data_IF_848457657683
#
_entry.id   IF_848457657683
#
_cell.length_a   1.000
_cell.length_b   1.000
_cell.length_c   1.000
_cell.angle_alpha   90.00
_cell.angle_beta   90.00
_cell.angle_gamma   90.00
#
_symmetry.space_group_name_H-M   'P 1'
#
loop_
_entity.id
_entity.type
_entity.pdbx_description
1 polymer ?
#
# COMPACT_ATOMS: atom_id res chain seq x y z
N UNK A 1 -4.86 17.75 13.38
CA UNK A 1 -4.97 18.07 12.23
C UNK A 1 -6.02 16.66 11.50
N UNK A 2 -6.97 16.86 11.15
CA UNK A 2 -8.17 16.26 10.86
C UNK A 2 -7.46 16.00 9.54
N UNK A 3 -8.16 14.89 9.30
CA UNK A 3 -7.77 14.13 7.93
C UNK A 3 -9.13 12.84 7.30
N UNK A 4 -9.45 13.07 6.78
CA UNK A 4 -9.94 12.17 5.99
C UNK A 4 -9.97 11.03 4.94
N UNK A 5 -10.23 9.95 4.83
CA UNK A 5 -10.03 8.88 4.11
C UNK A 5 -11.15 8.61 3.09
N UNK A 6 -11.07 8.29 1.57
CA UNK A 6 -11.92 8.33 0.45
C UNK A 6 -11.16 7.60 -0.68
N UNK A 7 -11.91 6.91 -1.08
CA UNK A 7 -11.89 6.32 -2.41
C UNK A 7 -11.29 7.37 -3.32
N UNK A 8 -10.48 7.15 -4.42
CA UNK A 8 -9.88 8.48 -5.04
C UNK A 8 -9.57 8.02 -6.75
N UNK A 9 -9.16 8.96 -7.45
CA UNK A 9 -8.59 8.08 -9.12
C UNK A 9 -7.72 7.92 -8.87
N UNK A 10 -6.68 7.09 -9.86
CA UNK A 10 -5.21 6.63 -9.72
C UNK A 10 -4.46 7.67 -10.51
N UNK A 11 -4.93 8.66 -10.09
CA UNK A 11 -4.21 9.85 -10.68
C UNK A 11 -3.65 10.72 -9.84
N UNK A 12 -4.57 11.01 -8.56
CA UNK A 12 -4.99 11.39 -7.62
C UNK A 12 -3.18 10.99 -6.60
N UNK A 13 -3.62 9.14 -6.41
CA UNK A 13 -2.16 8.52 -5.54
C UNK A 13 -0.86 8.37 -6.81
N UNK A 14 -1.33 8.56 -7.92
CA UNK A 14 -0.01 8.68 -8.97
C UNK A 14 0.79 9.86 -8.76
N UNK A 15 0.19 11.05 -8.10
CA UNK A 15 1.01 12.70 -8.23
C UNK A 15 1.30 12.43 -7.04
N UNK A 16 0.66 11.57 -5.48
CA UNK A 16 1.20 11.90 -4.14
C UNK A 16 2.63 11.09 -4.36
N UNK A 17 2.58 10.26 -5.53
CA UNK A 17 3.75 8.84 -5.35
C UNK A 17 5.08 9.41 -5.67
N UNK A 18 5.12 10.80 -6.58
CA UNK A 18 6.11 11.48 -7.15
C UNK A 18 6.56 11.99 -5.86
N UNK A 19 6.15 12.83 -4.92
CA UNK A 19 6.41 13.36 -3.55
C UNK A 19 6.85 12.31 -2.29
N UNK A 20 7.18 10.65 -2.91
CA UNK A 20 7.69 10.47 -1.63
C UNK A 20 9.31 9.92 -2.17
N UNK A 21 10.16 9.86 -1.13
CA UNK A 21 11.47 10.07 -1.49
C UNK A 21 12.09 8.44 -1.86
N UNK A 22 10.75 7.75 -0.98
CA UNK A 22 11.08 5.88 -1.17
C UNK A 22 10.77 5.68 -2.31
N UNK A 23 10.25 6.33 -3.45
CA UNK A 23 9.93 6.00 -4.63
C UNK A 23 11.11 6.91 -5.77
N UNK A 24 12.18 6.20 -6.05
CA UNK A 24 13.22 6.03 -6.39
C UNK A 24 13.05 6.26 -7.71
N UNK A 25 12.14 5.33 -8.49
CA UNK A 25 11.91 5.12 -9.97
C UNK A 25 10.30 5.08 -10.38
N UNK A 26 9.60 5.81 -9.87
CA UNK A 26 8.09 6.11 -9.94
C UNK A 26 7.86 5.27 -10.76
N UNK A 27 6.71 4.37 -10.80
CA UNK A 27 5.94 3.91 -12.01
C UNK A 27 5.31 5.03 -12.63
N UNK A 28 4.96 4.80 -14.00
CA UNK A 28 4.05 5.73 -15.11
C UNK A 28 2.46 5.49 -14.66
N UNK A 29 1.52 6.31 -14.92
CA UNK A 29 0.14 6.29 -14.56
C UNK A 29 -0.48 5.05 -15.49
N UNK A 30 0.17 4.63 -16.72
CA UNK A 30 -0.39 3.40 -17.40
C UNK A 30 -0.11 2.62 -16.42
N UNK A 31 1.02 2.40 -15.97
CA UNK A 31 1.41 0.92 -15.05
C UNK A 31 0.56 0.91 -14.16
N UNK A 32 -0.47 1.67 -13.28
CA UNK A 32 -1.29 2.20 -12.71
C UNK A 32 -2.51 0.96 -13.31
N UNK A 33 -2.74 2.05 -14.43
CA UNK A 33 -3.86 1.39 -15.46
C UNK A 33 -4.02 -0.15 -15.43
N UNK A 34 -2.73 -0.43 -15.88
CA UNK A 34 -2.44 -1.64 -16.63
C UNK A 34 -2.93 -2.68 -15.33
N UNK A 35 -1.74 -2.51 -14.20
CA UNK A 35 -2.30 -3.68 -12.93
C UNK A 35 -3.41 -3.76 -12.73
N UNK A 36 -4.70 -2.17 -12.76
CA UNK A 36 -5.83 -2.12 -11.81
C UNK A 36 -6.93 -2.59 -13.49
N UNK A 37 -6.66 -2.10 -14.14
CA UNK A 37 -7.49 -2.18 -15.37
C UNK A 37 -8.60 -3.65 -15.32
N UNK A 38 -8.01 -4.74 -15.24
CA UNK A 38 -8.88 -6.22 -15.61
C UNK A 38 -8.93 -6.79 -14.29
N UNK A 39 -8.67 -5.83 -13.33
CA UNK A 39 -9.04 -6.73 -11.76
C UNK A 39 -9.75 -5.70 -10.96
N UNK A 40 -10.35 -6.58 -9.65
CA UNK A 40 -10.76 -5.72 -8.48
C UNK A 40 -9.62 -4.79 -7.98
N UNK A 41 -9.82 -3.90 -7.88
CA UNK A 41 -8.96 -2.78 -7.13
C UNK A 41 -9.65 -1.59 -6.16
N UNK A 42 -8.68 -1.40 -5.32
CA UNK A 42 -9.05 -0.32 -4.01
C UNK A 42 -7.54 0.90 -4.06
N UNK A 43 -7.90 1.98 -4.30
CA UNK A 43 -7.28 3.30 -4.43
C UNK A 43 -8.35 3.86 -3.20
N UNK A 44 -7.45 4.39 -1.90
CA UNK A 44 -7.97 5.13 -0.57
C UNK A 44 -6.61 6.39 -0.98
N UNK A 45 -7.12 6.96 0.05
CA UNK A 45 -6.53 8.56 -0.46
C UNK A 45 -6.66 9.41 0.49
N UNK A 46 -5.89 9.57 1.70
CA UNK A 46 -5.70 10.39 3.13
C UNK A 46 -6.21 12.13 2.40
N UNK A 47 -6.87 12.98 2.97
CA UNK A 47 -7.10 13.91 2.36
C UNK A 47 -6.73 14.88 3.90
N UNK A 48 -5.74 16.17 3.72
CA UNK A 48 -6.18 17.02 4.90
C UNK A 48 -6.87 18.26 4.18
N UNK A 49 -8.34 18.25 4.21
CA UNK A 49 -8.92 19.45 3.50
C UNK A 49 -8.88 19.08 2.51
N UNK A 50 -8.67 19.94 1.17
CA UNK A 50 -8.55 19.43 -0.19
C UNK A 50 -7.41 18.94 -0.87
N UNK A 51 -6.21 18.42 0.25
CA UNK A 51 -4.91 18.54 -0.24
C UNK A 51 -4.26 16.73 0.38
N UNK A 52 -4.20 15.87 -0.46
CA UNK A 52 -4.15 14.69 -0.99
C UNK A 52 -2.58 14.42 0.02
N UNK A 53 -2.78 13.46 0.96
CA UNK A 53 -1.48 13.47 1.56
C UNK A 53 -1.02 12.35 2.10
N UNK A 54 -1.64 11.22 1.73
CA UNK A 54 -1.18 9.69 1.41
C UNK A 54 -1.99 8.65 0.72
N UNK A 55 -1.71 7.42 0.42
CA UNK A 55 -2.43 6.85 -0.27
C UNK A 55 -1.80 5.36 0.02
N UNK A 56 -3.09 4.40 -0.50
CA UNK A 56 -2.80 3.05 -0.06
C UNK A 56 -3.72 2.28 -1.69
N UNK A 57 -2.54 1.77 -2.50
CA UNK A 57 -3.49 0.92 -3.72
C UNK A 57 -2.56 -0.22 -3.92
N UNK A 58 -4.59 -1.08 -3.77
CA UNK A 58 -4.24 -2.66 -4.43
C UNK A 58 -5.00 -3.07 -4.95
N UNK A 59 -4.73 -4.29 -5.41
CA UNK A 59 -5.67 -5.46 -6.63
C UNK A 59 -6.26 -6.34 -6.14
N UNK A 60 -7.01 -7.12 -6.58
CA UNK A 60 -7.16 -8.44 -6.94
C UNK A 60 -6.04 -9.57 -7.59
N UNK A 61 -5.47 -10.75 -6.43
CA UNK A 61 -4.87 -11.60 -7.46
C UNK A 61 -5.66 -12.86 -7.89
N UNK A 62 -6.63 -13.10 -6.98
CA UNK A 62 -7.81 -14.02 -6.74
C UNK A 62 -8.74 -13.63 -6.13
N UNK A 63 -9.68 -14.59 -5.86
CA UNK A 63 -11.49 -14.30 -5.36
C UNK A 63 -10.74 -13.90 -3.81
N UNK A 64 -9.98 -14.47 -3.61
CA UNK A 64 -9.89 -14.81 -1.80
C UNK A 64 -8.36 -13.95 -1.74
N UNK A 65 -7.69 -13.78 -2.50
CA UNK A 65 -6.16 -13.06 -1.72
C UNK A 65 -6.51 -11.35 -2.76
N UNK A 66 -5.66 -10.41 -1.88
CA UNK A 66 -5.65 -8.89 -2.47
C UNK A 66 -4.22 -8.89 -2.27
N UNK A 67 -3.38 -7.85 -3.35
CA UNK A 67 -2.85 -7.69 -2.86
C UNK A 67 -2.31 -6.13 -2.29
N UNK A 68 -1.56 -5.46 -1.61
CA UNK A 68 -1.64 -4.25 -1.19
C UNK A 68 -0.33 -3.53 -1.99
N UNK A 69 -0.60 -3.72 -3.38
CA UNK A 69 1.13 -3.07 -4.04
C UNK A 69 1.88 -1.75 -3.56
N UNK A 70 1.02 -0.71 -3.67
CA UNK A 70 1.47 0.79 -3.02
C UNK A 70 1.16 1.27 -1.95
N UNK A 71 1.87 2.03 -1.41
CA UNK A 71 1.21 3.36 -0.52
C UNK A 71 2.53 3.91 0.10
N UNK A 72 2.24 5.05 0.67
CA UNK A 72 2.47 6.05 1.49
C UNK A 72 2.21 7.39 1.99
N UNK A 73 2.96 8.00 2.81
CA UNK A 73 2.64 9.29 2.93
C UNK A 73 3.63 10.22 3.05
N UNK A 74 2.47 11.35 2.78
CA UNK A 74 4.05 12.59 1.98
C UNK A 74 4.91 12.85 3.25
N UNK A 75 6.01 13.39 3.51
CA UNK A 75 6.89 13.63 4.60
C UNK A 75 6.85 14.59 5.52
N UNK A 76 5.89 15.61 4.87
CA UNK A 76 5.41 16.51 6.00
C UNK A 76 4.52 16.15 6.71
N UNK A 77 3.59 14.98 6.60
CA UNK A 77 2.10 14.39 7.23
C UNK A 77 2.84 13.24 7.84
N UNK A 78 3.52 12.90 8.42
CA UNK A 78 4.05 11.57 8.62
C UNK A 78 4.47 11.52 10.45
N UNK A 79 3.90 10.60 10.93
CA UNK A 79 3.71 10.16 12.12
C UNK A 79 2.57 10.42 12.86
N UNK A 80 1.76 10.60 11.93
CA UNK A 80 -0.05 10.98 12.83
C UNK A 80 -0.96 10.55 12.85
N UNK A 81 -0.41 8.71 12.24
CA UNK A 81 -1.38 7.70 12.03
C UNK A 81 -1.97 7.29 10.97
N UNK A 82 -1.55 8.43 10.05
CA UNK A 82 -2.31 8.10 8.69
C UNK A 82 -2.12 6.88 7.70
N UNK A 83 -1.01 6.28 7.60
CA UNK A 83 -0.68 4.99 7.17
C UNK A 83 -1.28 4.05 7.68
N UNK A 84 -1.21 4.07 9.38
CA UNK A 84 -1.75 2.91 9.70
C UNK A 84 -3.86 3.07 9.66
N UNK A 85 -4.13 3.69 9.70
CA UNK A 85 -5.46 4.48 9.25
C UNK A 85 -6.01 3.82 7.72
N UNK A 86 -4.85 4.42 6.77
CA UNK A 86 -5.11 3.89 5.45
C UNK A 86 -5.22 1.98 5.25
N UNK A 87 -4.29 1.59 6.11
CA UNK A 87 -3.94 0.23 6.20
C UNK A 87 -5.59 -0.35 6.67
N UNK A 88 -5.60 -0.18 7.56
CA UNK A 88 -6.99 -0.69 8.61
C UNK A 88 -8.45 -0.58 7.75
N UNK A 89 -8.46 1.16 7.26
CA UNK A 89 -9.55 1.15 5.97
C UNK A 89 -9.42 0.23 4.66
N UNK A 90 -8.31 0.04 4.51
CA UNK A 90 -8.24 -1.10 3.26
C UNK A 90 -8.47 -2.88 3.75
N UNK A 91 -7.94 -3.07 4.94
CA UNK A 91 -8.45 -4.43 5.60
C UNK A 91 -9.88 -4.39 5.81
N UNK A 92 -10.43 -3.53 6.29
CA UNK A 92 -11.96 -3.43 6.24
C UNK A 92 -12.33 -3.57 5.27
N UNK A 93 -12.51 -3.48 4.70
CA UNK A 93 -12.69 -2.57 2.96
C UNK A 93 -12.72 -3.95 2.16
N UNK A 94 -11.03 -5.19 2.47
CA UNK A 94 -11.32 -6.09 2.01
C UNK A 94 -12.17 -7.42 2.71
N UNK A 95 -12.51 -7.77 4.03
CA UNK A 95 -13.09 -8.11 4.92
C UNK A 95 -14.72 -8.28 4.07
N UNK A 96 -14.95 -6.76 4.31
CA UNK A 96 -16.23 -6.51 3.64
C UNK A 96 -16.53 -6.89 2.09
N UNK A 97 -16.10 -7.52 1.62
CA UNK A 97 -15.65 -7.62 0.29
C UNK A 97 -15.21 -9.51 0.15
N UNK A 98 -15.18 -9.98 1.41
CA UNK A 98 -14.94 -11.71 1.38
C UNK A 98 -13.28 -11.96 0.78
N UNK A 99 -12.47 -11.16 0.83
CA UNK A 99 -10.85 -11.59 1.09
C UNK A 99 -10.37 -11.94 2.29
N UNK A 100 -9.78 -13.39 1.94
CA UNK A 100 -9.28 -13.64 2.94
C UNK A 100 -7.69 -13.28 3.74
N UNK A 101 -7.35 -13.11 2.55
CA UNK A 101 -5.63 -12.26 2.20
C UNK A 101 -5.35 -11.64 1.72
N UNK A 102 -4.20 -10.62 2.63
CA UNK A 102 -3.58 -9.35 2.01
C UNK A 102 -2.11 -10.04 2.20
N UNK A 103 -1.56 -9.73 0.75
CA UNK A 103 -0.36 -9.54 0.36
C UNK A 103 0.28 -8.32 0.43
N UNK A 104 1.45 -8.50 0.52
CA UNK A 104 1.98 -7.23 0.47
C UNK A 104 3.90 -7.78 0.15
N UNK A 105 4.87 -6.87 -1.13
CA UNK A 105 6.35 -6.80 -1.39
C UNK A 105 6.84 -6.03 -0.96
N UNK A 106 8.07 -5.89 -0.28
CA UNK A 106 9.00 -5.08 0.00
C UNK A 106 10.37 -5.17 -0.52
N UNK A 107 11.28 -4.29 -0.43
CA UNK A 107 12.28 -4.30 -0.39
C UNK A 107 13.58 -4.39 0.80
N UNK A 108 14.43 -5.10 1.09
CA UNK A 108 14.98 -5.05 2.55
C UNK A 108 15.61 -3.81 3.11
N UNK A 109 15.83 -2.75 1.83
CA UNK A 109 16.61 -1.48 2.68
C UNK A 109 15.23 -0.44 3.06
N UNK A 110 13.85 -1.00 2.73
CA UNK A 110 13.00 -0.34 3.43
C UNK A 110 12.43 -0.71 4.73
N UNK A 111 13.43 -0.66 5.31
CA UNK A 111 13.60 -1.33 6.86
C UNK A 111 12.03 -0.67 7.79
N UNK A 112 11.56 0.54 7.50
CA UNK A 112 10.65 1.40 8.12
C UNK A 112 9.24 0.62 7.16
N UNK A 113 8.92 0.41 6.06
CA UNK A 113 8.03 -0.44 5.76
C UNK A 113 7.86 -1.95 6.58
N UNK A 114 9.25 -2.92 6.27
CA UNK A 114 9.29 -4.18 6.82
C UNK A 114 8.44 -4.08 8.59
N UNK A 115 9.04 -2.94 9.64
CA UNK A 115 8.42 -3.15 10.69
C UNK A 115 6.79 -2.55 10.76
N UNK A 116 6.73 -1.44 9.79
CA UNK A 116 5.20 -1.07 10.00
C UNK A 116 4.01 -2.42 9.42
N UNK A 117 4.93 -3.04 8.68
CA UNK A 117 4.22 -4.32 8.53
C UNK A 117 3.84 -5.54 9.53
N UNK A 118 5.25 -5.95 9.77
CA UNK A 118 5.00 -6.26 10.70
C UNK A 118 4.13 -6.04 12.24
N UNK A 119 4.22 -4.70 12.50
CA UNK A 119 3.41 -4.13 13.26
C UNK A 119 1.76 -4.03 13.47
N UNK A 120 1.65 -4.05 11.69
CA UNK A 120 -0.05 -4.38 10.93
C UNK A 120 -0.39 -6.04 11.24
N UNK A 121 0.61 -6.45 11.65
CA UNK A 121 0.14 -7.79 11.92
C UNK A 121 0.97 -8.88 10.41
N UNK A 122 1.57 -8.36 9.73
CA UNK A 122 1.66 -9.31 8.57
C UNK A 122 3.00 -10.60 9.12
N UNK A 123 3.41 -11.16 8.28
CA UNK A 123 4.29 -12.33 9.00
C UNK A 123 4.61 -12.49 7.52
N UNK A 124 6.07 -12.95 7.64
CA UNK A 124 7.32 -12.94 6.49
C UNK A 124 7.27 -14.23 5.81
N UNK A 125 6.77 -14.56 5.11
CA UNK A 125 6.69 -15.64 3.94
C UNK A 125 7.54 -16.32 3.50
N UNK A 126 8.68 -15.27 2.58
CA UNK A 126 9.59 -15.69 1.52
C UNK A 126 10.68 -13.99 1.86
N UNK A 127 11.78 -14.59 1.53
CA UNK A 127 12.91 -13.77 1.05
C UNK A 127 13.34 -14.21 -0.12
N UNK A 128 13.48 -13.38 -1.54
CA UNK A 128 14.00 -13.71 -2.48
C UNK A 128 15.18 -13.11 -2.86
N UNK A 129 16.75 -13.59 -2.57
CA UNK A 129 17.47 -12.50 -3.19
C UNK A 129 17.67 -11.96 -3.86
N UNK A 130 18.69 -11.06 -3.83
CA UNK A 130 19.02 -10.01 -4.54
C UNK A 130 20.55 -10.21 -4.64
N UNK A 131 21.13 -9.58 -6.21
CA UNK A 131 22.79 -9.54 -5.95
C UNK A 131 23.29 -8.58 -4.45
N UNK A 132 22.53 -7.14 -4.23
CA UNK A 132 22.38 -6.92 -2.83
C UNK A 132 21.34 -7.27 -2.10
N UNK A 133 22.06 -7.10 -0.93
CA UNK A 133 21.84 -7.30 0.67
C UNK A 133 20.45 -6.70 0.52
N UNK A 134 20.69 -5.30 0.29
CA UNK A 134 19.04 -4.04 0.69
C UNK A 134 18.40 -4.40 -0.97
N UNK A 135 18.61 -5.14 -1.52
CA UNK A 135 17.68 -5.28 -2.75
C UNK A 135 16.64 -6.45 -2.55
N UNK A 136 16.45 -7.60 -1.60
CA UNK A 136 16.21 -9.12 -1.29
C UNK A 136 14.48 -8.32 -1.26
N UNK A 137 14.04 -9.09 -1.93
CA UNK A 137 12.47 -8.74 -1.66
C UNK A 137 11.88 -9.94 -0.64
N UNK A 138 11.63 -8.73 0.00
CA UNK A 138 10.56 -9.24 1.28
C UNK A 138 9.56 -9.68 0.82
N UNK A 139 8.58 -10.88 0.94
CA UNK A 139 7.16 -11.34 0.76
C UNK A 139 6.80 -11.34 2.05
N UNK A 140 5.28 -10.39 2.58
CA UNK A 140 4.71 -10.43 3.32
C UNK A 140 3.13 -10.31 2.90
N UNK A 141 2.36 -11.29 4.42
CA UNK A 141 0.90 -12.04 4.22
C UNK A 141 0.47 -11.54 5.72
N UNK A 142 -0.70 -11.60 5.67
CA UNK A 142 -2.01 -11.08 6.44
C UNK A 142 -2.81 -12.12 6.56
N UNK A 143 -3.27 -13.02 7.03
CA UNK A 143 -4.71 -13.45 6.95
C UNK A 143 -5.83 -12.20 7.38
N UNK A 144 -7.21 -12.10 6.79
CA UNK A 144 -7.63 -11.12 7.54
C UNK A 144 -8.62 -12.00 8.03
N UNK A 145 -8.89 -11.64 9.66
CA UNK A 145 -10.14 -12.49 10.46
C UNK A 145 -11.38 -11.37 10.27
N UNK A 146 -12.45 -12.03 10.53
CA UNK A 146 -13.87 -11.17 10.79
C UNK A 146 -14.06 -11.07 11.91
#
# INVERSE_FOLDING_TARGET
MDWVISAAKLETSWQISKGLPEFTEPYSLEEYQRRTGSVRYLNLVAWSNEVPIGFKLGYALDDQVFYSWLGGVLPAYRRQGIARSLALAQEEWLIGQGYQEVRMKTRNIHKRMIIFALQSGFNITAVEPQPEIEQFRIYLMKKLVS
#
